data_IF_671152238215
#
_entry.id   IF_671152238215
#
_cell.length_a   1.000
_cell.length_b   1.000
_cell.length_c   1.000
_cell.angle_alpha   90.00
_cell.angle_beta   90.00
_cell.angle_gamma   90.00
#
_symmetry.space_group_name_H-M   'P 1'
#
loop_
_entity.id
_entity.type
_entity.pdbx_description
1 polymer ?
#
# COMPACT_ATOMS: atom_id res chain seq x y z
N UNK A 1 -34.59 -20.88 68.27
CA UNK A 1 -35.04 -20.86 66.34
C UNK A 1 -34.26 -19.47 65.52
N UNK A 2 -33.52 -19.53 64.53
CA UNK A 2 -32.55 -19.15 63.78
C UNK A 2 -33.26 -18.07 62.85
N UNK A 3 -33.31 -16.73 62.93
CA UNK A 3 -33.65 -15.99 62.36
C UNK A 3 -32.40 -15.55 61.58
N UNK A 4 -32.61 -15.74 59.66
CA UNK A 4 -31.47 -15.83 58.92
C UNK A 4 -31.39 -14.47 58.44
N UNK A 5 -30.22 -13.94 58.50
CA UNK A 5 -29.09 -12.91 58.07
C UNK A 5 -29.17 -13.13 56.19
N UNK A 6 -30.21 -12.00 55.43
CA UNK A 6 -29.93 -11.74 53.92
C UNK A 6 -29.39 -10.58 53.87
N UNK A 7 -27.89 -10.63 53.44
CA UNK A 7 -27.23 -9.40 52.69
C UNK A 7 -26.98 -9.71 51.86
N UNK A 8 -28.04 -9.17 50.93
CA UNK A 8 -28.21 -8.77 49.51
C UNK A 8 -27.11 -7.92 49.02
N UNK A 9 -25.94 -8.23 48.62
CA UNK A 9 -24.62 -7.31 48.05
C UNK A 9 -25.24 -7.34 47.04
N UNK A 10 -25.84 -6.36 46.39
CA UNK A 10 -25.57 -5.92 45.03
C UNK A 10 -24.54 -6.17 44.17
N UNK A 11 -24.31 -6.64 43.30
CA UNK A 11 -23.15 -6.37 42.59
C UNK A 11 -23.24 -5.75 41.54
N UNK A 12 -22.54 -4.49 41.92
CA UNK A 12 -22.64 -3.59 40.90
C UNK A 12 -20.95 -3.38 39.98
N UNK A 13 -21.29 -4.60 39.06
CA UNK A 13 -19.80 -4.74 37.70
C UNK A 13 -20.65 -4.14 36.66
N UNK A 14 -21.12 -3.45 36.49
CA UNK A 14 -21.49 -3.09 34.53
C UNK A 14 -19.95 -3.26 33.82
N UNK A 15 -20.55 -4.19 33.18
CA UNK A 15 -19.30 -4.19 32.17
C UNK A 15 -19.36 -3.41 31.30
N UNK A 16 -18.49 -2.48 31.25
CA UNK A 16 -17.96 -1.72 29.85
C UNK A 16 -17.01 -2.50 29.96
N UNK A 17 -17.47 -3.57 28.58
CA UNK A 17 -16.99 -4.28 27.62
C UNK A 17 -16.97 -2.70 26.53
N UNK A 18 -15.96 -2.33 26.51
CA UNK A 18 -15.16 -1.41 25.42
C UNK A 18 -15.18 -2.28 24.25
N UNK A 19 -15.55 -2.45 23.17
CA UNK A 19 -15.57 -2.72 21.91
C UNK A 19 -14.00 -2.06 21.45
N UNK A 20 -13.11 -3.13 21.62
CA UNK A 20 -11.89 -2.52 20.81
C UNK A 20 -11.73 -3.19 19.67
N UNK A 21 -12.96 -3.15 18.68
CA UNK A 21 -12.67 -3.09 17.03
C UNK A 21 -12.94 -1.81 15.80
N UNK A 22 -13.48 -1.28 16.52
CA UNK A 22 -13.44 -0.06 14.97
C UNK A 22 -12.82 1.20 14.99
N UNK A 23 -11.56 1.10 15.80
CA UNK A 23 -10.55 2.47 15.78
C UNK A 23 -9.72 1.99 14.46
N UNK A 24 -9.14 1.01 13.88
CA UNK A 24 -8.31 0.85 13.03
C UNK A 24 -8.22 1.45 11.82
N UNK A 25 -9.52 0.19 11.14
CA UNK A 25 -10.19 0.68 9.83
C UNK A 25 -10.70 2.14 9.53
N UNK A 26 -10.97 2.59 10.49
CA UNK A 26 -11.71 3.99 11.07
C UNK A 26 -10.54 5.00 10.41
N UNK A 27 -9.27 4.80 11.09
CA UNK A 27 -7.90 5.56 11.02
C UNK A 27 -7.41 5.30 9.66
N UNK A 28 -7.39 4.29 8.94
CA UNK A 28 -7.17 4.18 7.91
C UNK A 28 -7.72 4.59 6.59
N UNK A 29 -8.57 4.63 6.80
CA UNK A 29 -9.63 5.52 5.81
C UNK A 29 -9.49 6.97 5.95
N UNK A 30 -9.49 7.57 7.03
CA UNK A 30 -8.94 9.16 7.74
C UNK A 30 -7.53 9.34 6.78
N UNK A 31 -6.52 8.26 6.93
CA UNK A 31 -5.57 8.48 6.26
C UNK A 31 -5.61 8.68 4.94
N UNK A 32 -6.25 7.25 4.25
CA UNK A 32 -6.36 7.89 2.84
C UNK A 32 -6.85 8.84 2.29
N UNK A 33 -8.16 9.51 3.25
CA UNK A 33 -8.81 10.25 2.64
C UNK A 33 -8.00 11.80 2.65
N UNK A 34 -7.18 11.97 3.55
CA UNK A 34 -5.89 12.95 4.02
C UNK A 34 -4.93 13.01 2.62
N UNK A 35 -4.22 11.84 2.26
CA UNK A 35 -3.44 11.37 1.69
C UNK A 35 -3.89 12.08 0.03
N UNK A 36 -5.67 11.31 -0.11
CA UNK A 36 -5.97 11.80 -1.49
C UNK A 36 -6.16 13.11 -1.89
N UNK A 37 -6.64 13.97 -0.92
CA UNK A 37 -6.34 15.05 -0.87
C UNK A 37 -5.32 15.77 -1.49
N UNK A 38 -4.18 15.47 -0.60
CA UNK A 38 -2.99 15.85 -1.32
C UNK A 38 -2.30 15.45 -2.05
N UNK A 39 -2.95 14.70 -2.72
CA UNK A 39 -2.58 14.03 -3.98
C UNK A 39 -3.28 14.97 -4.78
N UNK A 40 -3.87 15.30 -4.63
CA UNK A 40 -5.21 16.18 -5.63
C UNK A 40 -4.50 17.41 -5.56
N UNK A 41 -4.56 18.14 -4.40
CA UNK A 41 -3.45 19.53 -4.78
C UNK A 41 -2.42 19.53 -5.17
N UNK A 42 -0.99 18.49 -4.94
CA UNK A 42 -0.23 18.53 -5.71
C UNK A 42 -0.31 18.36 -7.62
N UNK A 43 -1.33 17.71 -7.22
CA UNK A 43 -1.60 17.69 -9.30
C UNK A 43 -2.10 18.44 -9.93
N UNK A 44 -2.88 18.92 -8.99
CA UNK A 44 -3.39 20.51 -9.65
C UNK A 44 -1.95 21.71 -9.60
N UNK A 45 -1.18 21.66 -8.73
CA UNK A 45 -0.26 22.41 -9.46
C UNK A 45 0.79 22.55 -9.55
N UNK A 46 1.25 21.05 -9.62
CA UNK A 46 2.40 20.72 -10.56
C UNK A 46 2.13 20.09 -12.30
N UNK A 47 0.71 19.27 -12.70
CA UNK A 47 0.43 19.63 -13.59
C UNK A 47 -0.05 17.75 -13.34
N UNK A 48 -0.27 17.40 -14.86
CA UNK A 48 -0.91 15.94 -14.49
C UNK A 48 0.42 14.83 -15.24
N UNK A 49 1.56 15.33 -15.13
CA UNK A 49 2.56 14.41 -15.83
C UNK A 49 3.81 14.41 -14.50
N UNK A 50 4.35 13.21 -14.64
CA UNK A 50 5.38 12.75 -13.23
C UNK A 50 5.46 11.51 -14.19
N UNK A 51 6.95 10.95 -13.24
CA UNK A 51 7.14 9.43 -12.68
C UNK A 51 7.06 8.76 -11.79
N UNK A 52 6.96 7.82 -11.36
CA UNK A 52 6.56 7.06 -9.85
C UNK A 52 7.40 5.64 -10.31
N UNK A 53 7.99 5.09 -9.33
CA UNK A 53 9.05 3.77 -9.16
C UNK A 53 8.02 2.94 -8.02
N UNK A 54 7.35 1.98 -8.10
CA UNK A 54 6.95 0.08 -7.31
C UNK A 54 8.34 -0.45 -7.16
N UNK A 55 8.05 -1.17 -6.14
CA UNK A 55 9.84 -2.01 -5.85
C UNK A 55 9.06 -3.35 -5.38
N UNK A 56 9.42 -4.61 -5.72
CA UNK A 56 9.00 -5.57 -4.91
C UNK A 56 10.48 -6.09 -4.31
N UNK A 57 10.82 -6.87 -3.19
CA UNK A 57 11.99 -7.33 -2.61
C UNK A 57 11.33 -8.52 -2.15
N UNK A 58 12.15 -10.12 -2.37
CA UNK A 58 11.92 -11.34 -1.55
C UNK A 58 13.18 -11.42 -1.09
N UNK A 59 12.39 -11.95 0.27
CA UNK A 59 13.52 -12.48 1.06
C UNK A 59 14.37 -13.05 0.69
N UNK A 60 14.54 -13.90 -0.38
CA UNK A 60 15.31 -14.44 -0.68
C UNK A 60 16.89 -13.74 -1.52
N UNK A 61 16.12 -12.74 -1.45
CA UNK A 61 17.67 -11.55 -2.18
C UNK A 61 17.21 -11.34 -3.72
N UNK A 62 15.91 -11.41 -3.69
CA UNK A 62 15.64 -10.92 -5.47
C UNK A 62 14.84 -9.96 -5.62
N UNK A 63 14.82 -8.95 -6.48
CA UNK A 63 13.53 -8.00 -6.31
C UNK A 63 13.57 -7.44 -7.99
N UNK A 64 12.72 -6.59 -7.45
CA UNK A 64 12.23 -5.54 -9.02
C UNK A 64 12.06 -3.98 -8.86
N UNK A 65 12.16 -3.62 -9.74
CA UNK A 65 11.50 -1.94 -9.65
C UNK A 65 11.51 -1.67 -11.04
N UNK A 66 9.81 -1.07 -10.81
CA UNK A 66 9.25 -0.42 -12.06
C UNK A 66 8.91 1.16 -12.04
N UNK A 67 9.69 1.80 -13.05
CA UNK A 67 9.30 2.89 -13.12
C UNK A 67 7.99 3.39 -13.95
N UNK A 68 7.48 4.21 -13.92
CA UNK A 68 6.22 4.66 -15.15
C UNK A 68 6.25 5.86 -15.34
N UNK A 69 5.77 6.86 -16.49
CA UNK A 69 6.47 7.82 -16.66
C UNK A 69 4.79 8.32 -17.10
N UNK A 70 4.45 8.81 -16.65
CA UNK A 70 2.78 9.82 -17.12
C UNK A 70 2.55 11.40 -17.29
N UNK A 71 2.35 11.67 -19.02
CA UNK A 71 2.25 12.52 -19.49
C UNK A 71 0.60 12.92 -19.67
N UNK A 72 0.34 14.30 -18.93
CA UNK A 72 -1.06 14.51 -18.87
C UNK A 72 -2.23 13.20 -18.91
N UNK A 73 -2.05 12.44 -17.71
CA UNK A 73 -2.67 11.81 -16.81
C UNK A 73 -2.49 10.13 -17.25
N UNK A 74 -2.09 10.52 -18.81
CA UNK A 74 -1.66 9.00 -19.74
C UNK A 74 -0.31 8.59 -19.24
N UNK A 75 -0.15 7.08 -19.02
CA UNK A 75 0.76 6.49 -19.19
C UNK A 75 1.40 6.12 -20.84
N UNK A 76 2.87 7.13 -20.70
CA UNK A 76 3.58 6.88 -21.67
C UNK A 76 4.72 6.00 -21.75
N UNK A 77 5.36 5.57 -20.86
CA UNK A 77 6.48 4.65 -20.53
C UNK A 77 6.46 3.46 -19.35
N UNK A 78 7.26 3.03 -19.44
CA UNK A 78 7.61 1.64 -18.35
C UNK A 78 9.17 1.46 -18.47
N UNK A 79 9.63 1.41 -17.46
CA UNK A 79 11.22 0.71 -17.28
C UNK A 79 11.56 -0.28 -16.48
N UNK A 80 11.47 -1.64 -16.27
CA UNK A 80 11.73 -2.35 -15.61
C UNK A 80 12.88 -3.25 -15.58
N UNK A 81 13.30 -3.41 -13.94
CA UNK A 81 14.42 -3.69 -13.67
C UNK A 81 14.36 -5.14 -12.60
N UNK A 82 15.13 -6.37 -13.05
CA UNK A 82 14.58 -7.07 -12.01
C UNK A 82 16.29 -7.52 -11.56
N UNK A 83 16.59 -7.43 -9.91
CA UNK A 83 17.72 -7.92 -9.64
C UNK A 83 17.79 -9.70 -8.66
N UNK A 84 18.96 -9.60 -8.66
CA UNK A 84 19.40 -10.75 -7.62
C UNK A 84 20.43 -10.17 -6.83
N UNK A 85 20.24 -10.33 -5.13
CA UNK A 85 21.48 -9.96 -4.31
C UNK A 85 22.57 -11.17 -4.65
N UNK A 86 24.14 -10.75 -5.26
CA UNK A 86 24.85 -11.66 -5.17
C UNK A 86 25.24 -11.87 -4.10
N UNK A 87 25.32 -13.13 -3.37
CA UNK A 87 26.30 -13.92 -2.02
C UNK A 87 26.99 -13.63 -1.55
N UNK A 88 28.18 -13.31 -2.87
CA UNK A 88 29.68 -13.40 -2.15
C UNK A 88 29.69 -11.48 -1.90
N UNK A 89 29.24 -10.82 -2.56
CA UNK A 89 29.45 -9.55 -1.96
C UNK A 89 28.03 -8.53 -1.80
N UNK A 90 26.63 -9.05 -2.07
CA UNK A 90 25.90 -8.32 -1.25
C UNK A 90 25.65 -7.36 -2.54
N UNK A 91 25.71 -7.32 -3.53
CA UNK A 91 25.24 -6.28 -4.82
C UNK A 91 24.56 -7.04 -5.42
N UNK A 92 23.73 -6.03 -6.32
CA UNK A 92 22.84 -6.30 -6.54
C UNK A 92 23.10 -6.75 -8.45
N UNK A 93 23.09 -8.05 -8.94
CA UNK A 93 23.06 -8.73 -10.29
C UNK A 93 21.96 -8.56 -11.31
N UNK A 94 21.96 -7.78 -11.99
CA UNK A 94 20.96 -7.18 -13.11
C UNK A 94 20.41 -8.92 -13.66
N UNK A 95 19.29 -9.14 -14.05
CA UNK A 95 18.79 -10.67 -14.50
C UNK A 95 17.91 -9.98 -15.47
N UNK A 96 16.82 -9.22 -15.57
CA UNK A 96 16.12 -8.98 -16.73
C UNK A 96 15.91 -7.36 -16.31
N UNK A 97 15.90 -7.18 -17.74
CA UNK A 97 15.09 -4.93 -17.79
C UNK A 97 14.66 -4.91 -19.13
N UNK A 98 13.75 -4.02 -19.34
CA UNK A 98 13.06 -3.53 -20.54
C UNK A 98 12.43 -1.94 -20.60
N UNK A 99 12.61 -1.72 -21.55
CA UNK A 99 11.27 -0.01 -21.58
C UNK A 99 10.29 -0.25 -22.43
N UNK A 100 9.69 0.63 -22.47
CA UNK A 100 8.48 0.76 -22.83
C UNK A 100 8.16 1.84 -23.36
N UNK A 101 7.54 1.95 -24.63
CA UNK A 101 6.97 3.73 -24.84
C UNK A 101 6.11 3.78 -25.68
N UNK A 102 5.30 4.83 -26.07
CA UNK A 102 4.08 4.55 -26.47
C UNK A 102 3.56 3.85 -27.82
N UNK A 103 4.79 3.39 -28.44
CA UNK A 103 4.67 2.18 -29.34
C UNK A 103 4.69 0.92 -28.75
N UNK A 104 4.97 0.06 -28.04
CA UNK A 104 5.29 -0.95 -27.23
C UNK A 104 4.34 -0.84 -25.77
N UNK A 105 3.70 -0.21 -25.54
CA UNK A 105 3.78 -0.22 -23.85
C UNK A 105 2.66 -1.42 -23.67
N UNK A 106 2.88 -2.02 -22.43
CA UNK A 106 2.22 -3.36 -22.11
C UNK A 106 2.71 -4.45 -23.18
N UNK A 107 3.73 -4.84 -23.82
CA UNK A 107 4.36 -5.69 -24.50
C UNK A 107 4.59 -6.48 -23.57
N UNK A 108 5.25 -6.69 -22.48
CA UNK A 108 5.77 -7.40 -21.47
C UNK A 108 4.77 -7.68 -20.53
N UNK A 109 4.77 -8.96 -19.88
CA UNK A 109 3.77 -9.32 -18.41
C UNK A 109 4.79 -8.93 -17.18
N UNK A 110 5.99 -9.38 -17.16
CA UNK A 110 6.63 -8.74 -15.69
C UNK A 110 6.76 -7.38 -15.40
N UNK A 111 6.81 -7.00 -14.10
CA UNK A 111 6.80 -5.48 -13.90
C UNK A 111 5.13 -5.07 -13.30
N UNK A 112 5.53 -3.54 -13.22
CA UNK A 112 3.84 -3.12 -12.84
C UNK A 112 2.97 -2.92 -13.99
N UNK A 113 1.73 -3.35 -13.58
CA UNK A 113 0.70 -2.73 -14.10
C UNK A 113 0.72 -1.39 -14.80
N UNK A 114 0.07 -1.22 -16.03
CA UNK A 114 0.06 0.36 -16.39
C UNK A 114 -0.66 1.44 -15.83
N UNK A 115 -0.80 1.25 -14.84
CA UNK A 115 -1.55 2.64 -13.55
C UNK A 115 -1.10 3.50 -13.64
N UNK A 116 -1.68 4.64 -13.65
CA UNK A 116 -1.78 6.06 -12.72
C UNK A 116 -1.61 6.04 -11.69
N UNK A 117 -1.14 7.34 -10.85
CA UNK A 117 -1.22 7.45 -8.65
C UNK A 117 -3.16 7.32 -8.64
N UNK A 118 -3.83 8.27 -9.60
CA UNK A 118 -5.04 8.50 -9.40
C UNK A 118 -5.66 6.77 -9.46
N UNK A 119 -5.32 5.93 -10.32
CA UNK A 119 -5.83 4.35 -10.66
C UNK A 119 -5.52 3.87 -8.88
N UNK A 120 -3.87 4.06 -9.05
CA UNK A 120 -4.02 3.21 -7.49
C UNK A 120 -4.56 3.31 -6.28
N UNK A 121 -5.13 4.70 -6.09
CA UNK A 121 -5.84 5.35 -4.93
C UNK A 121 -6.81 4.46 -5.11
N UNK A 122 -7.61 4.67 -6.49
CA UNK A 122 -9.30 3.46 -6.59
C UNK A 122 -9.11 2.12 -6.34
N UNK A 123 -8.04 1.62 -6.83
CA UNK A 123 -7.89 0.33 -6.33
C UNK A 123 -7.03 0.35 -5.02
N UNK A 124 -6.88 0.68 -4.36
CA UNK A 124 -6.35 1.15 -2.49
C UNK A 124 -7.78 0.87 -1.73
N UNK A 125 -8.18 1.75 -1.88
CA UNK A 125 -9.62 1.79 -1.40
C UNK A 125 -10.79 0.60 -1.85
N UNK A 126 -10.51 -0.02 -2.95
CA UNK A 126 -11.92 -0.38 -3.18
C UNK A 126 -11.26 -2.30 -3.65
N UNK A 127 -9.86 -2.03 -3.73
CA UNK A 127 -9.26 -3.85 -3.86
C UNK A 127 -8.90 -4.12 -2.57
N UNK A 128 -8.25 -3.32 -1.85
CA UNK A 128 -7.04 -3.86 -0.47
C UNK A 128 -7.36 -3.69 0.54
N UNK A 129 -8.42 -2.39 0.80
CA UNK A 129 -8.89 -1.79 2.21
C UNK A 129 -9.74 -2.15 2.58
N UNK A 130 -10.64 -2.92 1.37
CA UNK A 130 -12.03 -3.58 1.71
C UNK A 130 -12.00 -5.21 1.91
N UNK A 131 -10.54 -5.60 2.17
CA UNK A 131 -10.58 -7.57 2.78
C UNK A 131 -10.97 -7.23 4.16
N UNK A 132 -11.38 -8.49 4.52
CA UNK A 132 -11.41 -8.85 6.05
C UNK A 132 -10.45 -8.48 7.04
N UNK A 133 -10.63 -7.92 8.22
CA UNK A 133 -9.50 -7.48 9.40
C UNK A 133 -9.53 -8.79 9.96
N UNK A 134 -10.38 -10.09 9.94
CA UNK A 134 -10.47 -10.98 11.17
C UNK A 134 -9.25 -11.98 10.86
N UNK A 135 -8.87 -11.86 9.33
CA UNK A 135 -7.71 -12.80 8.62
C UNK A 135 -6.32 -11.93 7.90
N UNK A 136 -6.83 -10.63 7.90
CA UNK A 136 -5.61 -9.64 7.58
C UNK A 136 -5.43 -8.54 7.71
N UNK A 137 -4.08 -8.07 7.82
CA UNK A 137 -3.47 -6.97 8.17
C UNK A 137 -3.69 -5.83 7.55
N UNK A 138 -4.45 -4.71 7.71
CA UNK A 138 -4.55 -3.84 6.90
C UNK A 138 -3.53 -2.79 6.89
N UNK A 139 -3.18 -1.93 5.97
CA UNK A 139 -1.95 -1.41 5.92
C UNK A 139 -2.02 0.25 5.19
N UNK A 140 -2.01 1.55 5.71
CA UNK A 140 -1.79 2.81 4.36
C UNK A 140 -1.22 3.20 5.68
N UNK A 141 -0.03 3.79 4.38
CA UNK A 141 0.60 5.02 4.87
C UNK A 141 1.17 5.98 3.92
N UNK A 142 1.90 7.32 4.23
CA UNK A 142 2.10 8.09 3.17
C UNK A 142 3.59 8.82 3.76
N UNK A 143 3.93 9.27 2.67
CA UNK A 143 5.20 9.86 2.15
C UNK A 143 5.43 11.18 3.24
N UNK A 144 6.51 11.41 3.07
CA UNK A 144 6.66 13.24 3.72
C UNK A 144 5.45 14.41 3.30
N UNK A 145 5.66 14.03 1.74
CA UNK A 145 4.51 14.93 1.44
C UNK A 145 3.02 14.59 1.50
N UNK A 146 2.61 13.41 2.33
CA UNK A 146 1.44 13.17 2.23
C UNK A 146 0.64 12.33 1.03
N UNK A 147 1.80 12.20 0.18
CA UNK A 147 1.10 11.21 -0.89
C UNK A 147 0.95 10.38 -0.37
N UNK A 148 0.15 8.68 -1.04
CA UNK A 148 0.03 7.33 -0.42
C UNK A 148 1.40 6.71 -1.32
N UNK A 149 2.26 5.95 0.16
CA UNK A 149 3.18 5.15 0.01
C UNK A 149 3.11 4.50 -0.21
N UNK A 150 2.44 3.68 0.45
CA UNK A 150 2.01 2.04 0.93
C UNK A 150 -0.03 2.00 0.84
N UNK A 151 -0.01 1.14 0.29
CA UNK A 151 -1.55 0.78 0.61
C UNK A 151 -1.84 -0.73 0.09
N UNK A 152 -2.61 -1.33 0.78
CA UNK A 152 -2.11 -3.05 0.68
C UNK A 152 -3.14 -3.84 2.48
N UNK A 153 -2.41 -5.13 2.09
CA UNK A 153 -2.83 -6.23 3.38
C UNK A 153 -1.44 -7.09 3.27
N UNK A 154 -1.62 -7.92 4.45
CA UNK A 154 -1.05 -9.29 4.42
C UNK A 154 -2.01 -9.80 5.73
N UNK A 155 -1.96 -11.13 4.54
CA UNK A 155 -3.01 -12.14 5.65
C UNK A 155 -2.40 -12.12 6.81
N UNK A 156 -3.19 -13.21 7.40
CA UNK A 156 -2.37 -13.44 8.83
C UNK A 156 -1.50 -14.94 8.96
N UNK A 157 -0.99 -14.75 9.60
CA UNK A 157 0.17 -16.43 9.72
C UNK A 157 0.96 -16.79 8.51
N UNK A 158 0.80 -15.38 7.34
CA UNK A 158 1.73 -15.59 6.45
C UNK A 158 3.13 -15.34 6.35
N UNK A 159 3.98 -15.95 6.38
CA UNK A 159 5.32 -16.33 6.52
C UNK A 159 6.78 -15.21 5.66
N UNK A 160 6.35 -15.33 4.57
CA UNK A 160 7.53 -14.79 3.49
C UNK A 160 6.82 -13.87 2.39
N UNK A 161 7.19 -13.24 2.17
CA UNK A 161 6.56 -12.36 0.58
C UNK A 161 5.08 -12.05 0.44
N UNK A 162 4.77 -11.57 1.43
CA UNK A 162 3.23 -11.80 2.00
C UNK A 162 2.36 -10.40 1.59
N UNK A 163 3.10 -9.52 1.24
CA UNK A 163 2.33 -8.19 1.44
C UNK A 163 1.67 -8.24 -0.60
N UNK A 164 0.56 -7.82 0.17
CA UNK A 164 -0.28 -7.73 -1.05
C UNK A 164 -1.12 -6.22 -1.21
N UNK A 165 -0.39 -5.66 -2.27
CA UNK A 165 -1.03 -3.90 -2.45
C UNK A 165 0.07 -3.35 -3.34
N UNK A 166 0.36 -2.00 -3.11
CA UNK A 166 1.09 -1.00 -3.73
C UNK A 166 1.88 -0.31 -3.40
N UNK A 167 3.12 -0.07 -3.75
CA UNK A 167 4.48 1.13 -3.07
C UNK A 167 4.26 1.68 -4.36
N UNK A 168 4.49 3.59 -3.43
CA UNK A 168 4.82 4.29 -4.28
C UNK A 168 6.53 4.89 -3.63
N UNK A 169 6.76 4.63 -5.15
CA UNK A 169 8.46 5.49 -4.63
C UNK A 169 9.12 6.36 -5.53
N UNK A 170 9.49 7.31 -5.58
CA UNK A 170 11.03 8.13 -6.05
C UNK A 170 9.69 9.10 -6.87
N UNK A 171 8.56 9.86 -6.50
CA UNK A 171 7.69 10.37 -7.43
C UNK A 171 8.46 11.68 -7.68
N UNK A 172 8.34 11.83 -8.95
CA UNK A 172 9.02 12.73 -9.47
C UNK A 172 7.79 13.63 -10.31
N UNK A 173 7.85 15.35 -10.75
CA UNK A 173 7.07 16.01 -11.63
C UNK A 173 7.69 16.07 -12.53
N UNK A 174 7.45 15.79 -13.65
CA UNK A 174 7.80 16.34 -15.10
C UNK A 174 6.87 17.64 -15.26
N UNK A 175 7.75 18.75 -15.10
CA UNK A 175 7.21 20.53 -15.76
C UNK A 175 7.49 20.31 -17.20
#
# INVERSE_FOLDING_TARGET
>A
MKTIRFFILILLIGLFACDKSDNNKTTLLKNYNESYVKWTKLKAQNGNSYTYQTTFGSWTGGGSTTELKIENGKVTGRNYHRFILNGSNGKKDTVASYVETVGDLGSHESGAKLLTIDELYRSCIGEYLVVDEDNNQLFFESNTEGVMYLCGFVPDGCVDDCFNGITIENLKWIK
#
